data_IF_206701693581
#
_entry.id   IF_206701693581
#
_cell.length_a   1.000
_cell.length_b   1.000
_cell.length_c   1.000
_cell.angle_alpha   90.00
_cell.angle_beta   90.00
_cell.angle_gamma   90.00
#
_symmetry.space_group_name_H-M   'P 1'
#
loop_
_entity.id
_entity.type
_entity.pdbx_description
1 polymer ?
#
# COMPACT_ATOMS: atom_id res chain seq x y z
N UNK A 1 -8.62 3.62 -14.83
CA UNK A 1 -7.98 3.05 -13.69
C UNK A 1 -7.23 3.95 -13.09
N UNK A 2 -7.46 4.56 -11.62
CA UNK A 2 -7.22 5.12 -10.51
C UNK A 2 -6.27 4.30 -9.88
N UNK A 3 -5.12 5.02 -8.89
CA UNK A 3 -3.85 4.54 -8.17
C UNK A 3 -4.93 3.48 -7.46
N UNK A 4 -6.28 3.81 -6.48
CA UNK A 4 -6.58 3.30 -5.67
C UNK A 4 -7.21 1.87 -6.11
N UNK A 5 -8.09 1.86 -7.46
CA UNK A 5 -8.23 0.65 -8.20
C UNK A 5 -7.37 -0.36 -8.17
N UNK A 6 -5.59 0.20 -8.97
CA UNK A 6 -4.41 -0.57 -8.73
C UNK A 6 -4.36 -0.96 -7.57
N UNK A 7 -4.32 -0.55 -6.35
CA UNK A 7 -3.95 -1.44 -5.34
C UNK A 7 -4.90 -2.11 -4.77
N UNK A 8 -6.10 -2.02 -5.18
CA UNK A 8 -7.05 -2.95 -4.99
C UNK A 8 -7.17 -4.40 -6.10
N UNK A 9 -6.47 -4.27 -6.95
CA UNK A 9 -6.11 -5.59 -8.05
C UNK A 9 -4.80 -6.34 -7.54
N UNK A 10 -3.58 -5.15 -6.75
CA UNK A 10 -2.74 -6.09 -6.04
C UNK A 10 -3.35 -6.91 -4.78
N UNK A 11 -4.06 -6.22 -3.90
CA UNK A 11 -4.51 -6.76 -2.79
C UNK A 11 -5.62 -8.16 -3.22
N UNK A 12 -6.62 -7.95 -4.74
CA UNK A 12 -7.11 -9.10 -5.04
C UNK A 12 -6.38 -10.64 -5.59
N UNK A 13 -5.13 -10.15 -6.04
CA UNK A 13 -4.38 -10.97 -6.33
C UNK A 13 -3.24 -11.63 -5.63
N UNK A 14 -2.90 -10.70 -4.53
CA UNK A 14 -1.88 -11.69 -3.67
C UNK A 14 -2.49 -11.52 -2.07
N UNK A 15 -3.73 -11.46 -1.73
CA UNK A 15 -4.34 -10.95 -0.20
C UNK A 15 -4.32 -9.77 0.01
N UNK A 16 -4.72 -9.47 1.10
CA UNK A 16 -4.89 -8.24 1.81
C UNK A 16 -3.29 -8.22 2.74
N UNK A 17 -3.15 -8.95 2.96
CA UNK A 17 -2.03 -9.39 4.17
C UNK A 17 -1.00 -9.57 3.43
N UNK A 18 -0.75 -10.18 2.58
CA UNK A 18 0.34 -9.66 1.69
C UNK A 18 0.76 -8.69 1.15
N UNK A 19 -0.18 -7.76 0.49
CA UNK A 19 -0.21 -6.72 0.20
C UNK A 19 0.51 -5.70 1.17
N UNK A 20 -0.20 -5.67 2.33
CA UNK A 20 0.38 -4.96 3.89
C UNK A 20 1.40 -5.24 4.33
N UNK A 21 2.07 -6.41 3.45
CA UNK A 21 3.82 -6.98 3.46
C UNK A 21 4.56 -6.07 2.86
N UNK A 22 3.88 -5.91 1.57
CA UNK A 22 4.53 -5.24 0.17
C UNK A 22 4.63 -3.78 0.82
N UNK A 23 3.64 -3.61 1.38
CA UNK A 23 4.09 -1.69 1.93
C UNK A 23 4.76 -1.87 3.00
N UNK A 24 4.83 -2.67 3.70
CA UNK A 24 5.54 -2.76 4.98
C UNK A 24 7.05 -3.02 4.80
N UNK A 25 7.50 -3.70 3.56
CA UNK A 25 8.33 -3.87 2.96
C UNK A 25 9.14 -2.45 2.32
N UNK A 26 8.49 -2.16 1.60
CA UNK A 26 8.99 -0.81 1.00
C UNK A 26 8.94 0.71 1.56
N UNK A 27 8.07 0.69 2.76
CA UNK A 27 8.06 2.07 3.64
C UNK A 27 9.15 1.88 4.47
N UNK A 28 9.26 0.18 4.89
CA UNK A 28 10.08 0.25 6.11
C UNK A 28 9.10 0.56 7.51
N UNK A 29 7.97 -0.06 6.92
CA UNK A 29 6.49 0.62 8.48
C UNK A 29 6.68 -0.27 9.26
N UNK A 30 6.26 -0.28 10.25
CA UNK A 30 5.94 -0.84 11.88
C UNK A 30 4.49 -1.51 11.74
N UNK A 31 3.72 -0.37 11.24
CA UNK A 31 2.15 -0.69 10.86
C UNK A 31 1.40 -0.22 9.57
N UNK A 32 0.60 -1.30 9.25
CA UNK A 32 0.47 -1.31 7.75
C UNK A 32 -1.50 -1.16 7.81
N UNK A 33 -1.81 -0.33 7.26
CA UNK A 33 -3.23 -0.92 6.54
C UNK A 33 -3.91 -0.51 5.53
N UNK A 34 -4.56 -1.26 4.52
CA UNK A 34 -5.28 -0.78 3.51
C UNK A 34 -6.48 -1.00 3.32
N UNK A 35 -6.91 0.19 3.11
CA UNK A 35 -8.75 0.12 3.60
C UNK A 35 -9.39 -0.66 1.90
N UNK A 36 -11.04 -0.61 2.35
CA UNK A 36 -11.49 -0.93 0.96
C UNK A 36 -11.63 -0.18 -0.31
N UNK A 37 -11.16 0.79 0.31
CA UNK A 37 -11.37 2.03 -1.40
C UNK A 37 -9.96 1.71 -2.05
N UNK A 38 -8.93 1.17 -1.41
CA UNK A 38 -7.04 1.23 -2.14
C UNK A 38 -6.37 2.32 -1.13
N UNK A 39 -7.08 2.89 0.00
CA UNK A 39 -5.97 3.97 0.63
C UNK A 39 -4.96 2.99 1.50
N UNK A 40 -4.00 3.87 1.45
CA UNK A 40 -2.59 2.49 2.32
C UNK A 40 -2.56 3.75 3.65
N UNK A 41 -2.66 3.44 4.96
CA UNK A 41 -2.05 3.91 6.16
C UNK A 41 -1.22 3.23 6.29
N UNK A 42 0.22 3.83 7.04
CA UNK A 42 1.27 3.68 7.10
C UNK A 42 1.73 4.79 8.66
N UNK A 43 2.63 3.54 9.77
CA UNK A 43 2.65 4.08 10.29
C UNK A 43 3.90 3.55 10.72
N UNK A 44 5.18 4.68 11.05
CA UNK A 44 6.61 4.24 11.71
C UNK A 44 6.63 4.63 12.86
N UNK A 45 7.02 4.12 14.03
CA UNK A 45 7.06 4.02 15.18
C UNK A 45 6.30 4.77 16.73
N UNK A 46 6.37 6.48 15.53
CA UNK A 46 6.15 7.46 16.68
C UNK A 46 4.59 8.41 15.81
N UNK A 47 4.08 8.12 14.20
CA UNK A 47 3.37 8.25 13.48
C UNK A 47 2.47 8.15 12.24
N UNK A 48 1.25 8.09 12.32
CA UNK A 48 1.11 7.31 10.88
C UNK A 48 0.13 8.27 10.39
N UNK A 49 0.50 7.64 9.14
CA UNK A 49 -0.62 8.99 8.32
C UNK A 49 -0.49 7.99 6.85
N UNK A 50 -1.86 8.59 6.02
CA UNK A 50 -2.19 8.07 4.69
C UNK A 50 -1.15 8.77 3.98
N UNK A 51 -1.24 7.63 2.89
CA UNK A 51 -0.32 7.94 1.68
C UNK A 51 -0.85 8.65 1.01
N UNK A 52 -0.61 9.72 0.54
CA UNK A 52 -0.67 11.02 -0.65
C UNK A 52 -0.80 9.93 -2.22
N UNK A 53 -1.72 10.20 -3.12
CA UNK A 53 -1.67 9.65 -4.63
C UNK A 53 -0.24 9.29 -5.55
N UNK A 54 0.32 10.49 -5.43
CA UNK A 54 1.99 10.19 -5.83
C UNK A 54 2.78 9.35 -5.23
N UNK A 55 2.90 8.70 -3.91
CA UNK A 55 3.29 7.91 -2.69
C UNK A 55 2.52 6.30 -3.60
N UNK A 56 1.33 6.35 -3.78
CA UNK A 56 0.16 5.52 -3.89
C UNK A 56 1.20 5.04 -5.14
N UNK A 57 1.17 5.96 -6.16
CA UNK A 57 1.57 5.39 -7.44
C UNK A 57 3.08 5.08 -7.89
N UNK A 58 3.71 5.10 -6.90
CA UNK A 58 5.10 5.06 -6.72
C UNK A 58 5.17 3.01 -6.11
N UNK A 59 4.55 3.18 -5.13
CA UNK A 59 4.08 1.94 -4.70
C UNK A 59 3.42 1.09 -5.74
N UNK A 60 2.39 1.43 -6.12
CA UNK A 60 1.98 0.27 -7.72
C UNK A 60 2.46 0.41 -8.56
N UNK A 61 3.58 1.15 -8.56
CA UNK A 61 4.55 0.92 -10.18
C UNK A 61 5.95 -0.22 -9.50
N UNK A 62 6.29 -0.30 -8.06
CA UNK A 62 7.20 -1.05 -7.48
C UNK A 62 6.53 -2.10 -7.21
N UNK A 63 5.35 -2.44 -6.67
CA UNK A 63 4.72 -3.73 -6.52
C UNK A 63 4.76 -4.32 -7.89
N UNK A 64 4.27 -3.88 -9.17
CA UNK A 64 3.82 -4.18 -10.41
C UNK A 64 5.55 -4.92 -11.14
N UNK A 65 6.48 -4.34 -10.69
CA UNK A 65 8.12 -4.88 -10.85
C UNK A 65 8.59 -5.98 -10.18
N UNK A 66 8.14 -6.06 -9.39
CA UNK A 66 8.42 -8.04 -8.55
C UNK A 66 7.73 -8.60 -8.99
#
# INVERSE_FOLDING_TARGET
MTTNEAILEIVANTSLEEACGFVTEWCNASEVEIDESGNIWIANPMTGHWLDEEKKAQFVAWANAQ
#
